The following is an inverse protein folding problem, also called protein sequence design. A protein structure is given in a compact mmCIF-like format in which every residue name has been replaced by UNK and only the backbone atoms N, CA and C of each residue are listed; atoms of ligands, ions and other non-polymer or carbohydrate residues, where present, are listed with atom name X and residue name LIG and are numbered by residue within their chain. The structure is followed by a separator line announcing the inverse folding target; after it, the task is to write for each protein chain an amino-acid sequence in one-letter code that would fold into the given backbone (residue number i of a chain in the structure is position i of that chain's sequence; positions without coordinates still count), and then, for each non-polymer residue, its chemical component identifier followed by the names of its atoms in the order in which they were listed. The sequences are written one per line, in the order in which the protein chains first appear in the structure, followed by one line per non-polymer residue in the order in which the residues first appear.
data_IF_058223655526
#
_entry.id   IF_058223655526
#
_cell.length_a   1.000
_cell.length_b   1.000
_cell.length_c   1.000
_cell.angle_alpha   90.00
_cell.angle_beta   90.00
_cell.angle_gamma   90.00
#
_symmetry.space_group_name_H-M   'P 1'
#
loop_
_entity.id
_entity.type
_entity.pdbx_description
1 polymer ?
#
# COMPACT_ATOMS: atom_id res chain seq x y z
N UNK A 1 47.23 31.28 10.36
CA UNK A 1 46.30 30.37 9.49
C UNK A 1 45.89 29.16 10.20
N UNK A 2 44.55 29.03 10.47
CA UNK A 2 44.09 27.27 10.37
C UNK A 2 42.78 27.25 9.71
N UNK A 3 43.23 26.47 8.86
CA UNK A 3 42.25 26.34 7.53
C UNK A 3 41.04 25.47 8.41
N UNK A 4 40.26 26.05 7.84
CA UNK A 4 38.56 25.51 8.27
C UNK A 4 38.32 23.88 7.82
N UNK A 5 37.99 22.67 8.19
CA UNK A 5 37.92 21.87 8.14
C UNK A 5 35.73 22.05 8.79
N UNK A 6 35.18 22.26 7.99
CA UNK A 6 33.78 22.50 7.78
C UNK A 6 33.51 20.75 7.47
N UNK A 7 33.23 19.96 8.44
CA UNK A 7 33.06 18.15 8.31
C UNK A 7 31.59 18.51 8.35
N UNK A 8 30.90 19.04 7.27
CA UNK A 8 29.73 18.79 6.90
C UNK A 8 29.35 17.28 6.58
N UNK A 9 29.09 16.21 7.73
CA UNK A 9 28.56 15.17 8.03
C UNK A 9 26.77 15.69 7.65
N UNK A 10 26.63 15.60 6.28
CA UNK A 10 24.79 15.58 6.34
C UNK A 10 24.91 14.07 6.18
N UNK A 11 24.47 13.67 7.72
CA UNK A 11 23.91 12.56 7.91
C UNK A 11 22.40 12.36 7.05
N UNK A 12 22.54 12.18 5.18
CA UNK A 12 21.07 12.01 4.88
C UNK A 12 20.77 10.32 5.07
N UNK A 13 20.26 10.63 6.08
CA UNK A 13 19.17 9.36 6.70
C UNK A 13 18.83 8.61 5.77
N UNK A 14 18.92 7.03 5.36
CA UNK A 14 18.49 6.55 4.49
C UNK A 14 17.21 6.31 4.23
N UNK A 15 16.47 7.39 3.56
CA UNK A 15 15.66 7.45 3.50
C UNK A 15 14.56 6.41 2.49
N UNK A 16 13.64 5.16 2.62
CA UNK A 16 12.96 4.35 1.93
C UNK A 16 11.83 4.98 1.26
N UNK A 17 11.80 5.04 -0.43
CA UNK A 17 10.53 5.43 -0.53
C UNK A 17 9.97 4.47 -1.19
N UNK A 18 8.06 4.34 -1.83
CA UNK A 18 8.02 3.54 -2.35
C UNK A 18 7.90 3.81 -3.57
N UNK A 19 7.92 3.19 -4.21
CA UNK A 19 7.91 3.26 -6.24
C UNK A 19 6.69 2.38 -6.86
N UNK A 20 6.64 2.94 -8.26
CA UNK A 20 6.16 2.14 -9.10
C UNK A 20 6.78 0.53 -9.21
N UNK A 21 6.53 -0.47 -9.27
CA UNK A 21 7.28 -1.60 -9.24
C UNK A 21 6.79 -2.18 -8.04
N UNK A 22 7.05 -1.46 -7.02
CA UNK A 22 6.89 -2.29 -5.60
C UNK A 22 5.20 -2.91 -5.22
N UNK A 23 5.43 -4.15 -4.39
CA UNK A 23 4.34 -5.58 -3.88
C UNK A 23 4.57 -4.86 -2.02
N UNK A 24 3.23 -4.31 -1.72
CA UNK A 24 3.16 -3.55 -0.58
C UNK A 24 1.42 -4.49 -0.23
N UNK A 25 1.44 -4.21 0.89
CA UNK A 25 0.02 -4.59 1.70
C UNK A 25 -0.37 -3.25 2.87
N UNK A 26 -1.91 -3.77 2.15
CA UNK A 26 -2.79 -2.58 2.95
C UNK A 26 -3.19 -3.01 4.23
N UNK A 27 -2.50 -2.69 5.45
CA UNK A 27 -3.31 -3.13 6.52
C UNK A 27 -3.74 -1.88 6.99
N UNK A 28 -4.70 -2.23 8.56
CA UNK A 28 -5.01 -0.73 9.10
C UNK A 28 -5.92 -1.53 11.07
N UNK A 29 -5.90 -1.17 11.83
CA UNK A 29 -6.57 -1.26 13.06
C UNK A 29 -8.06 -1.33 12.78
N UNK A 30 -8.61 -2.61 12.98
CA UNK A 30 -9.79 -2.83 13.13
C UNK A 30 -10.39 -2.56 14.87
N UNK A 31 -11.49 -2.30 15.01
CA UNK A 31 -11.81 -2.59 16.22
C UNK A 31 -13.01 -4.09 16.75
N UNK A 32 -12.22 -4.97 17.41
CA UNK A 32 -12.40 -6.24 17.75
C UNK A 32 -12.86 -6.18 18.95
N UNK A 33 -14.55 -6.85 18.98
CA UNK A 33 -14.69 -7.07 20.49
C UNK A 33 -14.43 -9.18 20.42
N UNK A 34 -13.66 -9.03 21.58
CA UNK A 34 -13.10 -11.04 21.42
C UNK A 34 -13.13 -10.92 23.04
N UNK A 35 -14.25 -11.93 23.27
CA UNK A 35 -14.31 -12.42 24.77
C UNK A 35 -15.00 -11.40 25.64
N UNK A 36 -15.85 -10.27 25.23
CA UNK A 36 -15.97 -8.83 26.14
C UNK A 36 -15.39 -8.23 26.40
N UNK A 37 -14.07 -8.23 26.23
CA UNK A 37 -12.99 -6.60 25.57
C UNK A 37 -13.11 -6.30 24.21
N UNK A 38 -13.17 -4.76 24.85
CA UNK A 38 -13.08 -3.96 23.44
C UNK A 38 -11.63 -4.05 22.87
N UNK A 39 -11.39 -4.76 22.04
CA UNK A 39 -9.49 -4.81 21.71
C UNK A 39 -9.62 -4.01 20.24
N UNK A 40 -8.29 -3.95 19.38
CA UNK A 40 -8.24 -3.74 18.01
C UNK A 40 -7.07 -4.52 17.37
N UNK A 41 -7.65 -5.20 16.08
CA UNK A 41 -6.78 -5.95 15.84
C UNK A 41 -6.56 -5.46 14.60
N UNK A 42 -4.77 -6.23 14.12
CA UNK A 42 -4.54 -5.42 12.70
C UNK A 42 -5.08 -6.21 11.92
N UNK A 43 -5.63 -5.88 10.99
CA UNK A 43 -5.93 -6.58 9.52
C UNK A 43 -5.25 -6.12 7.89
N UNK A 44 -5.59 -7.11 6.99
CA UNK A 44 -4.89 -6.67 5.79
C UNK A 44 -5.80 -6.60 5.05
N UNK A 45 -6.27 -6.18 3.94
CA UNK A 45 -7.16 -5.60 2.69
C UNK A 45 -6.45 -7.37 1.97
N UNK A 46 -7.29 -8.45 1.76
CA UNK A 46 -6.84 -9.45 1.03
C UNK A 46 -7.92 -9.53 -0.07
N UNK A 47 -7.49 -9.89 -1.52
CA UNK A 47 -8.95 -10.68 -2.42
C UNK A 47 -8.42 -12.19 -2.98
N UNK A 48 -9.18 -12.50 -3.12
CA UNK A 48 -9.27 -14.29 -3.97
C UNK A 48 -8.83 -13.90 -5.15
N UNK A 49 -9.54 -13.40 -5.67
CA UNK A 49 -8.99 -12.60 -7.04
C UNK A 49 -10.48 -13.63 -8.25
N UNK A 50 -9.65 -15.34 -8.52
CA UNK A 50 -10.97 -16.22 -9.59
C UNK A 50 -12.18 -16.40 -8.91
N UNK A 51 -13.09 -16.48 -8.98
CA UNK A 51 -14.43 -17.24 -8.68
C UNK A 51 -15.15 -16.06 -7.46
N UNK A 52 -14.60 -14.95 -6.85
CA UNK A 52 -14.78 -14.27 -5.74
C UNK A 52 -14.25 -12.65 -6.00
N UNK A 53 -14.95 -11.63 -5.97
CA UNK A 53 -14.45 -10.43 -7.18
C UNK A 53 -14.59 -9.34 -5.20
N UNK A 54 -15.24 -9.49 -4.03
CA UNK A 54 -15.32 -9.53 -3.04
C UNK A 54 -14.06 -9.44 -2.47
N UNK A 55 -13.57 -7.52 -1.50
CA UNK A 55 -12.45 -8.03 -0.93
C UNK A 55 -12.79 -8.35 0.42
N UNK A 56 -12.08 -8.83 1.11
CA UNK A 56 -11.89 -9.62 2.92
C UNK A 56 -10.71 -8.42 3.73
N UNK A 57 -11.15 -8.52 4.76
CA UNK A 57 -10.13 -8.77 5.73
C UNK A 57 -9.20 -9.97 6.39
N UNK A 58 -7.93 -10.30 6.44
CA UNK A 58 -7.38 -10.94 6.99
C UNK A 58 -6.93 -10.11 8.17
N UNK A 59 -6.93 -10.84 9.29
CA UNK A 59 -6.39 -10.99 10.67
C UNK A 59 -4.96 -11.07 10.34
N UNK A 60 -3.97 -10.54 10.62
CA UNK A 60 -2.35 -10.16 10.68
C UNK A 60 -1.86 -10.61 11.89
N UNK A 61 -2.81 -10.46 13.31
CA UNK A 61 -2.38 -10.13 14.30
C UNK A 61 -3.01 -11.35 15.20
N UNK A 62 -3.32 -12.31 14.57
CA UNK A 62 -3.36 -13.87 15.45
C UNK A 62 -2.31 -14.60 15.74
N UNK A 63 -1.96 -14.81 16.88
CA UNK A 63 -1.08 -15.24 17.16
C UNK A 63 -0.94 -16.83 17.23
N UNK A 64 -2.65 -17.29 16.94
CA UNK A 64 -2.44 -18.84 16.76
C UNK A 64 -2.45 -19.61 15.86
N UNK A 65 -2.94 -18.58 14.57
CA UNK A 65 -3.33 -19.15 12.77
C UNK A 65 -2.15 -18.37 11.85
N UNK A 66 -1.09 -18.27 11.49
CA UNK A 66 -0.20 -17.58 10.57
C UNK A 66 -1.48 -16.94 9.34
N UNK A 67 -1.41 -15.42 9.21
CA UNK A 67 -1.85 -14.99 8.13
C UNK A 67 -1.49 -15.55 6.74
N UNK A 68 -2.50 -15.86 5.93
CA UNK A 68 -2.23 -15.76 4.44
C UNK A 68 -2.17 -14.58 3.21
N UNK A 69 -0.62 -14.06 3.77
CA UNK A 69 -0.40 -12.85 3.61
C UNK A 69 -0.08 -12.63 1.61
N UNK A 70 0.10 -14.28 0.96
CA UNK A 70 -0.16 -14.34 -0.30
C UNK A 70 -1.80 -13.35 -0.91
N UNK A 71 -2.78 -13.71 -0.62
CA UNK A 71 -3.52 -12.99 -0.77
C UNK A 71 -4.04 -11.33 -0.97
N UNK A 72 -3.02 -10.81 0.17
CA UNK A 72 -3.35 -9.73 0.69
C UNK A 72 -1.69 -8.66 -0.27
N UNK A 73 -1.17 -9.11 -0.87
CA UNK A 73 -0.01 -8.04 -2.14
C UNK A 73 -1.09 -7.88 -2.86
N UNK A 74 -0.51 -6.17 -3.24
CA UNK A 74 -0.89 -5.82 -3.69
C UNK A 74 0.26 -5.00 -4.73
N UNK A 75 0.31 -4.66 -5.94
CA UNK A 75 1.03 -4.31 -6.59
C UNK A 75 1.41 -2.74 -7.33
N UNK A 76 1.73 -1.70 -6.97
CA UNK A 76 2.27 -0.67 -7.36
C UNK A 76 2.55 0.03 -8.86
N UNK A 77 1.00 -0.61 -9.83
CA UNK A 77 0.85 -0.75 -11.35
C UNK A 77 1.74 1.17 -11.97
N UNK A 78 0.73 1.86 -11.12
CA UNK A 78 1.21 3.32 -11.89
C UNK A 78 0.72 4.25 -10.37
N UNK A 79 1.18 5.51 -10.59
CA UNK A 79 1.34 6.63 -9.83
C UNK A 79 1.00 7.64 -10.27
N UNK A 80 -0.09 8.35 -10.36
CA UNK A 80 -0.12 9.99 -11.49
C UNK A 80 -0.80 10.60 -10.32
N UNK A 81 -0.19 12.05 -10.72
CA UNK A 81 -1.53 13.34 -9.80
C UNK A 81 -2.57 12.85 -10.74
N UNK A 82 -3.65 13.73 -10.10
CA UNK A 82 -4.70 14.42 -10.93
C UNK A 82 -5.41 14.64 -11.92
N UNK A 83 -4.47 15.70 -12.23
CA UNK A 83 -3.87 16.31 -13.89
C UNK A 83 -3.57 15.14 -14.56
N UNK A 84 -2.99 14.56 -14.20
CA UNK A 84 -2.11 13.49 -15.56
C UNK A 84 -3.90 12.48 -15.46
N UNK A 85 -4.01 11.81 -14.64
CA UNK A 85 -4.63 10.46 -14.54
C UNK A 85 -6.00 11.57 -15.34
N UNK A 86 -6.60 12.79 -14.70
CA UNK A 86 -7.29 13.01 -15.93
C UNK A 86 -7.79 13.63 -17.22
N UNK A 87 -6.24 13.56 -17.73
CA UNK A 87 -5.93 13.88 -19.18
C UNK A 87 -6.11 12.29 -19.54
N UNK A 88 -5.42 11.00 -19.11
CA UNK A 88 -4.91 9.97 -19.27
C UNK A 88 -6.66 9.19 -19.63
N UNK A 89 -7.61 9.54 -18.72
CA UNK A 89 -8.90 8.81 -19.13
C UNK A 89 -9.62 9.80 -19.95
N UNK A 90 -9.41 10.73 -20.18
CA UNK A 90 -9.96 11.49 -21.47
C UNK A 90 -9.45 11.03 -22.71
N UNK A 91 -8.51 11.03 -22.68
CA UNK A 91 -7.81 10.24 -23.80
C UNK A 91 -8.44 8.95 -24.31
N UNK A 92 -8.45 8.09 -22.86
CA UNK A 92 -9.20 6.50 -23.73
C UNK A 92 -10.82 6.78 -24.16
N UNK A 93 -11.04 8.06 -23.42
CA UNK A 93 -12.35 7.81 -23.68
C UNK A 93 -12.67 8.25 -25.36
N UNK A 94 -11.57 9.10 -25.88
CA UNK A 94 -11.88 9.60 -27.57
C UNK A 94 -11.47 8.04 -28.62
N UNK A 95 -10.59 7.24 -27.96
CA UNK A 95 -10.44 6.05 -28.89
C UNK A 95 -11.33 4.73 -28.86
N UNK A 96 -12.25 5.03 -27.78
CA UNK A 96 -13.75 4.17 -27.96
C UNK A 96 -14.76 4.76 -28.44
N UNK A 97 -14.51 6.09 -28.78
CA UNK A 97 -15.18 6.91 -29.74
C UNK A 97 -15.64 6.48 -31.29
N UNK A 98 -14.13 6.07 -31.54
CA UNK A 98 -13.95 5.66 -33.30
C UNK A 98 -13.85 4.35 -33.56
N UNK A 99 -14.84 3.47 -32.56
CA UNK A 99 -15.04 1.68 -32.78
C UNK A 99 -16.64 1.32 -32.85
#
# INVERSE_FOLDING_TARGET
MTDKEETGDGEQDDISFLRTGDIVAMTCMAAANREGVLGSERVCLCTEGFGNRMCALENVSDRDLPPDIAMCMLYIDNALSMRALQEMMSSDSELVSFS
#
